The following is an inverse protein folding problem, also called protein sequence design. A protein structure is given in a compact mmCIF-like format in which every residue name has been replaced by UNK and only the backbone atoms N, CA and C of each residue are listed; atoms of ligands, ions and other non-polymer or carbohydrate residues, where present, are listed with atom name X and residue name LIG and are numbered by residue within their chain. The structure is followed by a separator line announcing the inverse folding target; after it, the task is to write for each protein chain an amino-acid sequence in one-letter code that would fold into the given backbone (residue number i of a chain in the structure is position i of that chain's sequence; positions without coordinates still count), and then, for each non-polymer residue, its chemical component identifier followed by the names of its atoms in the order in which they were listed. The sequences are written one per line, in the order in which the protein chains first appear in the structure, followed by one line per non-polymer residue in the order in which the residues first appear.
data_IF_615957239055
#
_entry.id   IF_615957239055
#
_cell.length_a   1.000
_cell.length_b   1.000
_cell.length_c   1.000
_cell.angle_alpha   90.00
_cell.angle_beta   90.00
_cell.angle_gamma   90.00
#
_symmetry.space_group_name_H-M   'P 1'
#
loop_
_entity.id
_entity.type
_entity.pdbx_description
1 polymer ?
#
# COMPACT_ATOMS: atom_id res chain seq x y z
N UNK A 1 17.59 25.10 27.41
CA UNK A 1 17.71 24.83 25.81
C UNK A 1 16.44 23.78 25.98
N UNK A 2 15.50 24.11 24.95
CA UNK A 2 14.28 22.83 24.58
C UNK A 2 14.52 22.74 23.14
N UNK A 3 15.68 21.36 23.26
CA UNK A 3 16.64 20.30 22.40
C UNK A 3 15.18 19.50 21.50
N UNK A 4 14.42 20.67 20.06
CA UNK A 4 13.12 20.08 19.30
C UNK A 4 13.86 19.06 18.71
N UNK A 5 13.80 17.79 18.66
CA UNK A 5 14.08 16.82 18.05
C UNK A 5 12.96 16.74 16.28
N UNK A 6 13.49 16.23 15.67
CA UNK A 6 12.54 16.50 14.41
C UNK A 6 11.23 15.36 14.48
N UNK A 7 10.50 15.17 14.24
CA UNK A 7 9.69 14.40 14.18
C UNK A 7 10.25 13.34 12.86
N UNK A 8 10.55 12.31 12.70
CA UNK A 8 10.64 11.13 11.62
C UNK A 8 10.36 11.54 10.66
N UNK A 9 10.49 11.60 8.83
CA UNK A 9 9.45 11.90 7.85
C UNK A 9 8.36 11.11 7.75
N UNK A 10 7.50 11.18 7.25
CA UNK A 10 6.20 10.21 7.10
C UNK A 10 6.59 10.19 5.76
N UNK A 11 6.25 8.66 5.27
CA UNK A 11 6.26 8.28 4.21
C UNK A 11 5.05 8.91 3.24
N UNK A 12 5.43 9.11 1.97
CA UNK A 12 4.69 9.67 1.32
C UNK A 12 4.57 9.20 0.04
N UNK A 13 2.92 8.50 -0.88
CA UNK A 13 3.14 7.96 -1.76
C UNK A 13 1.98 8.46 -3.12
N UNK A 14 2.67 8.89 -4.27
CA UNK A 14 2.50 9.41 -5.77
C UNK A 14 2.91 10.75 -4.97
N UNK A 15 3.42 11.63 -6.63
CA UNK A 15 3.77 12.89 -6.31
C UNK A 15 3.06 13.81 -5.48
N UNK A 16 1.85 13.75 -4.96
CA UNK A 16 1.11 14.53 -4.63
C UNK A 16 1.41 14.57 -3.07
N UNK A 17 2.29 13.53 -2.39
CA UNK A 17 2.96 13.52 -1.10
C UNK A 17 1.81 13.12 -0.07
N UNK A 18 0.67 12.08 -0.96
CA UNK A 18 -0.16 11.42 0.00
C UNK A 18 0.05 10.96 1.09
N UNK A 19 -0.13 10.68 2.13
CA UNK A 19 -0.49 10.47 3.46
C UNK A 19 -1.46 10.23 4.58
N UNK A 20 -2.73 10.53 3.86
CA UNK A 20 -4.38 10.73 4.32
C UNK A 20 -4.41 9.51 4.06
N UNK A 21 -5.04 8.55 4.64
CA UNK A 21 -5.74 6.78 4.26
C UNK A 21 -7.29 7.25 3.20
N UNK A 22 -7.66 8.24 3.37
CA UNK A 22 -9.21 8.71 2.35
C UNK A 22 -8.74 9.02 1.29
N UNK A 23 -7.69 9.30 1.12
CA UNK A 23 -7.51 10.10 0.01
C UNK A 23 -6.31 9.20 -1.09
N UNK A 24 -5.43 8.25 0.14
CA UNK A 24 -4.67 7.19 -0.95
C UNK A 24 -6.18 6.06 -1.03
N UNK A 25 -6.98 5.76 -0.60
CA UNK A 25 -8.08 5.02 -1.13
C UNK A 25 -8.87 5.39 -2.60
N UNK A 26 -8.82 6.71 -2.41
CA UNK A 26 -9.31 7.45 -4.07
C UNK A 26 -8.39 6.95 -4.81
N UNK A 27 -7.43 7.70 -4.73
CA UNK A 27 -6.59 7.56 -5.69
C UNK A 27 -6.20 6.22 -5.93
N UNK A 28 -5.85 5.58 -5.03
CA UNK A 28 -6.31 3.56 -5.55
C UNK A 28 -7.32 3.29 -6.17
N UNK A 29 -8.29 3.60 -5.79
CA UNK A 29 -9.43 3.40 -6.90
C UNK A 29 -9.21 3.75 -8.17
N UNK A 30 -8.75 4.91 -8.36
CA UNK A 30 -8.88 5.70 -9.56
C UNK A 30 -7.59 4.69 -10.58
N UNK A 31 -6.52 4.91 -9.65
CA UNK A 31 -5.64 4.07 -10.39
C UNK A 31 -5.76 2.66 -10.93
N UNK A 32 -6.99 2.09 -10.39
CA UNK A 32 -7.41 0.57 -10.35
C UNK A 32 -8.17 0.80 -11.50
N UNK A 33 -9.31 1.81 -12.02
CA UNK A 33 -9.98 2.29 -12.63
C UNK A 33 -9.23 2.51 -14.41
N UNK A 34 -8.11 3.27 -13.70
CA UNK A 34 -7.16 3.64 -15.12
C UNK A 34 -6.63 2.66 -16.00
N UNK A 35 -6.25 1.43 -15.08
CA UNK A 35 -5.63 0.77 -15.47
C UNK A 35 -6.28 -0.81 -15.66
N UNK A 36 -7.43 -0.80 -15.84
CA UNK A 36 -8.39 -1.99 -15.37
C UNK A 36 -7.97 -3.09 -16.24
N UNK A 37 -7.33 -2.63 -17.57
CA UNK A 37 -7.58 -3.23 -18.83
C UNK A 37 -5.98 -3.86 -18.97
N UNK A 38 -4.98 -2.88 -18.44
CA UNK A 38 -3.87 -2.87 -18.87
C UNK A 38 -2.98 -3.67 -17.94
N UNK A 39 -3.70 -3.46 -16.40
CA UNK A 39 -3.26 -3.84 -15.48
C UNK A 39 -1.60 -3.38 -14.71
N UNK A 40 -1.44 -2.92 -13.55
CA UNK A 40 -0.40 -1.61 -12.59
C UNK A 40 1.08 -2.55 -13.18
N UNK A 41 1.75 -1.05 -13.63
CA UNK A 41 3.15 -1.22 -13.85
C UNK A 41 3.83 -1.86 -12.45
N UNK A 42 5.04 -3.04 -12.48
CA UNK A 42 5.87 -3.17 -11.67
C UNK A 42 6.63 -2.36 -10.79
N UNK A 43 7.13 -1.31 -11.26
CA UNK A 43 7.50 0.14 -10.99
C UNK A 43 6.41 1.13 -9.65
N UNK A 44 5.26 1.02 -10.22
CA UNK A 44 4.20 1.70 -8.85
C UNK A 44 4.30 0.75 -8.39
N UNK A 45 3.47 -0.84 -8.59
CA UNK A 45 3.09 -1.74 -6.89
C UNK A 45 4.52 -1.58 -6.45
N UNK A 46 5.66 -1.96 -6.93
CA UNK A 46 7.46 -1.82 -6.12
C UNK A 46 6.92 -0.09 -4.92
N UNK A 47 6.69 0.45 -5.93
CA UNK A 47 6.36 2.00 -5.11
C UNK A 47 5.57 1.72 -3.66
N UNK A 48 4.51 1.20 -3.94
CA UNK A 48 3.18 0.86 -3.13
C UNK A 48 3.81 0.27 -2.35
N UNK A 49 4.05 -1.07 -2.63
CA UNK A 49 4.58 -2.27 -1.30
C UNK A 49 5.71 -1.48 -0.69
N UNK A 50 6.75 -0.77 -1.05
CA UNK A 50 7.71 -0.01 -0.10
C UNK A 50 7.48 1.53 0.48
N UNK A 51 6.09 1.54 0.38
CA UNK A 51 5.74 2.59 1.20
C UNK A 51 5.08 2.11 2.14
N UNK A 52 4.16 1.19 1.68
CA UNK A 52 3.76 0.42 2.94
C UNK A 52 4.39 -0.26 4.18
N UNK A 53 5.75 -0.77 3.62
CA UNK A 53 7.11 -1.23 4.15
C UNK A 53 6.99 -0.01 5.15
N UNK A 54 7.04 1.36 4.98
CA UNK A 54 7.53 2.60 5.15
C UNK A 54 6.16 3.21 6.64
N UNK A 55 5.50 2.71 5.87
CA UNK A 55 4.10 3.28 6.86
C UNK A 55 4.21 1.75 8.52
N UNK A 56 4.35 0.87 7.80
CA UNK A 56 4.65 -0.26 8.89
C UNK A 56 5.99 0.17 9.96
N UNK A 57 7.20 0.13 9.28
CA UNK A 57 8.47 0.79 9.91
C UNK A 57 8.30 1.75 10.37
N UNK A 58 8.51 2.92 10.12
CA UNK A 58 8.95 4.09 10.35
C UNK A 58 7.24 5.02 11.02
N UNK A 59 6.09 4.55 10.46
CA UNK A 59 4.71 5.58 11.43
C UNK A 59 4.30 4.40 12.36
N UNK A 60 5.13 3.00 12.12
CA UNK A 60 4.55 2.02 13.41
C UNK A 60 3.15 1.80 13.17
N UNK A 61 2.67 1.98 12.09
CA UNK A 61 1.09 1.84 11.80
C UNK A 61 1.17 0.81 10.91
N UNK A 62 0.80 -0.48 11.40
CA UNK A 62 0.01 -2.02 11.04
C UNK A 62 -1.28 -1.58 10.31
N UNK A 63 -1.99 -1.05 11.24
CA UNK A 63 -3.73 -1.09 11.01
C UNK A 63 -3.35 -0.24 9.33
N UNK A 64 -2.79 0.80 9.11
CA UNK A 64 -2.98 1.23 8.03
C UNK A 64 -2.39 1.02 6.36
N UNK A 65 -1.70 -0.37 6.99
CA UNK A 65 -0.80 -0.57 5.90
C UNK A 65 -1.93 -1.68 5.73
N UNK A 66 -2.63 -2.38 6.59
CA UNK A 66 -3.50 -3.59 6.41
C UNK A 66 -4.81 -2.94 5.89
N UNK A 67 -5.15 -2.16 6.36
CA UNK A 67 -6.46 -1.06 5.72
C UNK A 67 -6.36 -1.17 4.04
N UNK A 68 -4.97 -0.46 3.79
CA UNK A 68 -4.93 -0.16 2.47
C UNK A 68 -4.56 -1.34 1.30
N UNK A 69 -4.35 -2.51 2.24
CA UNK A 69 -3.95 -3.79 1.09
C UNK A 69 -5.61 -4.47 1.16
N UNK A 70 -6.60 -4.25 2.00
CA UNK A 70 -7.54 -4.74 1.72
C UNK A 70 -8.39 -3.60 0.77
N UNK A 71 -8.50 -2.29 1.01
CA UNK A 71 -8.76 -1.53 -0.13
C UNK A 71 -8.64 -1.91 -0.98
N UNK A 72 -7.63 -2.26 -1.73
CA UNK A 72 -6.95 -2.48 -2.53
C UNK A 72 -7.40 -3.88 -3.13
N UNK A 73 -7.34 -5.25 -2.58
CA UNK A 73 -7.98 -5.99 -2.94
C UNK A 73 -9.75 -6.62 -3.04
N UNK A 74 -10.06 -5.41 -2.19
CA UNK A 74 -11.95 -4.53 -2.68
C UNK A 74 -11.62 -4.52 -3.93
N UNK A 75 -10.77 -3.50 -4.18
CA UNK A 75 -11.52 -2.77 -5.38
C UNK A 75 -11.46 -3.50 -6.48
N UNK A 76 -10.00 -4.23 -6.72
CA UNK A 76 -9.43 -5.38 -7.48
C UNK A 76 -10.55 -5.98 -7.48
N UNK A 77 -11.34 -6.49 -6.66
CA UNK A 77 -12.84 -7.70 -6.44
C UNK A 77 -13.56 -7.16 -7.44
N UNK A 78 -13.78 -5.80 -7.65
CA UNK A 78 -15.09 -5.34 -8.32
C UNK A 78 -14.77 -5.36 -9.57
N UNK A 79 -13.49 -5.51 -10.17
CA UNK A 79 -13.44 -5.31 -11.56
C UNK A 79 -14.63 -6.71 -12.12
N UNK A 80 -14.61 -6.67 -13.38
CA UNK A 80 -15.51 -7.46 -14.13
C UNK A 80 -14.47 -8.62 -14.99
N UNK A 81 -13.33 -7.75 -15.60
CA UNK A 81 -12.95 -8.98 -16.34
C UNK A 81 -11.73 -9.69 -15.75
N UNK A 82 -12.00 -10.85 -15.89
CA UNK A 82 -11.10 -11.97 -15.49
C UNK A 82 -9.13 -11.89 -15.29
N UNK A 83 -9.17 -11.85 -16.66
CA UNK A 83 -8.10 -11.40 -17.04
C UNK A 83 -7.16 -10.06 -16.38
N UNK A 84 -7.84 -8.84 -16.19
CA UNK A 84 -7.53 -8.08 -15.53
C UNK A 84 -7.19 -8.24 -14.17
N UNK A 85 -8.32 -8.83 -13.58
CA UNK A 85 -8.20 -9.18 -11.88
C UNK A 85 -6.74 -10.00 -11.72
N UNK A 86 -6.23 -11.02 -12.85
CA UNK A 86 -5.43 -11.87 -12.24
C UNK A 86 -3.90 -11.06 -12.30
N UNK A 87 -3.70 -9.98 -13.28
CA UNK A 87 -2.88 -8.88 -13.56
C UNK A 87 -3.21 -8.03 -11.96
N UNK A 88 -4.12 -8.32 -11.57
CA UNK A 88 -4.03 -7.35 -10.34
C UNK A 88 -4.11 -8.09 -8.98
N UNK A 89 -3.83 -9.35 -8.75
CA UNK A 89 -3.75 -10.36 -7.88
C UNK A 89 -2.34 -10.29 -7.22
N UNK A 90 -1.55 -10.07 -8.78
CA UNK A 90 -0.33 -10.42 -8.70
C UNK A 90 0.12 -9.06 -7.99
N UNK A 91 -0.14 -7.72 -8.24
CA UNK A 91 0.33 -6.30 -7.76
C UNK A 91 0.15 -6.68 -5.80
N UNK A 92 -1.45 -6.92 -5.72
CA UNK A 92 -2.01 -7.32 -4.29
C UNK A 92 -0.84 -8.11 -3.55
N UNK A 93 -0.14 -9.37 -4.15
CA UNK A 93 0.36 -9.79 -3.44
C UNK A 93 1.82 -9.49 -3.00
N UNK A 94 2.33 -8.83 -4.11
CA UNK A 94 3.78 -7.79 -3.89
C UNK A 94 3.30 -6.82 -2.93
N UNK A 95 2.20 -5.91 -2.47
CA UNK A 95 2.46 -5.32 -1.50
C UNK A 95 1.80 -5.91 -0.43
N UNK A 96 1.15 -6.94 -0.58
CA UNK A 96 1.49 -7.71 0.82
C UNK A 96 2.43 -7.92 1.44
N UNK A 97 3.62 -8.97 0.30
CA UNK A 97 4.27 -9.19 0.70
C UNK A 97 5.60 -7.81 1.62
N UNK A 98 5.37 -6.57 0.80
CA UNK A 98 5.79 -5.23 1.10
C UNK A 98 5.49 -5.11 3.14
N UNK A 99 4.44 -5.18 3.29
CA UNK A 99 3.96 -4.96 4.67
C UNK A 99 4.33 -6.47 5.20
N UNK A 100 4.50 -7.20 5.07
CA UNK A 100 5.26 -8.40 5.70
C UNK A 100 6.44 -8.41 6.08
N UNK A 101 7.05 -7.41 5.22
CA UNK A 101 8.72 -6.77 5.37
C UNK A 101 9.01 -6.17 6.17
N UNK A 102 8.19 -5.19 6.66
CA UNK A 102 8.00 -4.31 7.36
C UNK A 102 7.44 -4.52 8.94
N UNK A 103 6.76 -5.59 8.99
CA UNK A 103 6.05 -6.54 10.00
C UNK A 103 7.54 -6.99 10.81
N UNK A 104 7.85 -8.18 9.56
CA UNK A 104 9.10 -8.91 10.24
C UNK A 104 10.33 -7.78 10.86
N UNK A 105 11.04 -6.90 10.13
CA UNK A 105 11.69 -6.12 10.21
C UNK A 105 11.31 -5.58 11.79
N UNK A 106 9.93 -5.25 11.84
CA UNK A 106 9.74 -4.60 13.45
C UNK A 106 9.25 -6.29 14.80
N UNK A 107 10.08 -6.77 14.39
CA UNK A 107 9.81 -8.13 15.01
C UNK A 107 8.00 -8.78 15.16
N UNK A 108 6.89 -8.29 14.51
CA UNK A 108 5.61 -8.92 14.43
C UNK A 108 5.30 -9.91 13.99
N UNK A 109 6.15 -10.36 13.47
CA UNK A 109 5.71 -11.50 12.76
C UNK A 109 5.29 -11.33 11.35
N UNK A 110 3.97 -12.81 10.92
CA UNK A 110 3.30 -12.44 9.58
C UNK A 110 1.93 -11.62 10.03
N UNK A 111 1.80 -10.73 9.21
CA UNK A 111 0.55 -10.24 9.10
C UNK A 111 -0.66 -10.75 8.52
N UNK A 112 -1.90 -10.76 9.39
CA UNK A 112 -3.03 -11.30 9.04
C UNK A 112 -3.84 -9.82 7.88
N UNK A 113 -4.55 -10.85 6.94
CA UNK A 113 -4.65 -9.59 5.74
C UNK A 113 -6.49 -10.08 5.77
N UNK A 114 -6.73 -11.32 6.47
CA UNK A 114 -8.07 -11.89 6.35
C UNK A 114 -9.20 -11.55 7.36
#
# INVERSE_FOLDING_TARGET
PIIRIPRPPRPTFTKAKLSSETELRREMREWVQDFEVEGPFDEDVAALAKYLRDVVVLERNTGKAVGIVRWLEWVVGCLNDDGARAGWDGAVKKVKDGVNEGARERGLGRVDFD
#
